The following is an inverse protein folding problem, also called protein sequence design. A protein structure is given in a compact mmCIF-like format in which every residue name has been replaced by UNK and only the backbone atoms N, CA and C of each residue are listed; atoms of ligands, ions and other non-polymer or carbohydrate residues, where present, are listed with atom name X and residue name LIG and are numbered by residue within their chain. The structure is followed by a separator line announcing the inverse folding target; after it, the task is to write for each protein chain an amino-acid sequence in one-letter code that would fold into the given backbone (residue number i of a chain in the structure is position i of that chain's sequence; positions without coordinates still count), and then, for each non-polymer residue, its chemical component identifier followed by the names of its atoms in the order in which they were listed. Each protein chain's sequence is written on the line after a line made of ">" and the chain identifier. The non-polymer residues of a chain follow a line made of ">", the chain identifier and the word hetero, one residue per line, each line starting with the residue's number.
data_IF_253725531386
#
_entry.id   IF_253725531386
#
_cell.length_a   1.000
_cell.length_b   1.000
_cell.length_c   1.000
_cell.angle_alpha   90.00
_cell.angle_beta   90.00
_cell.angle_gamma   90.00
#
_symmetry.space_group_name_H-M   'P 1'
#
loop_
_entity.id
_entity.type
_entity.pdbx_description
1 polymer ?
#
# COMPACT_ATOMS: atom_id res chain seq x y z
N UNK A 1 13.09 -6.54 -8.95
CA UNK A 1 14.61 -6.54 -9.79
C UNK A 1 14.49 -4.63 -9.58
N UNK A 2 14.25 -3.90 -10.08
CA UNK A 2 14.15 -2.72 -10.06
C UNK A 2 14.91 -2.27 -8.71
N UNK A 3 13.86 -2.76 -7.49
CA UNK A 3 13.97 -2.43 -6.31
C UNK A 3 15.86 -2.35 -5.78
N UNK A 4 16.11 -3.50 -6.33
CA UNK A 4 17.39 -4.15 -6.10
C UNK A 4 18.62 -3.64 -6.97
N UNK A 5 18.55 -3.47 -8.34
CA UNK A 5 19.45 -3.17 -9.24
C UNK A 5 18.82 -2.85 -10.64
N UNK A 6 18.64 -2.06 -11.06
CA UNK A 6 18.79 -1.88 -13.11
C UNK A 6 19.85 -1.88 -13.68
N UNK A 7 19.95 -3.36 -14.26
CA UNK A 7 20.95 -3.18 -15.56
C UNK A 7 21.52 -1.93 -16.26
N UNK A 8 21.09 -1.33 -16.96
CA UNK A 8 21.24 -0.05 -17.24
C UNK A 8 21.52 1.31 -16.34
N UNK A 9 20.71 1.25 -15.71
CA UNK A 9 21.00 2.25 -14.46
C UNK A 9 22.36 2.15 -13.20
N UNK A 10 22.54 0.97 -13.21
CA UNK A 10 23.50 0.14 -12.40
C UNK A 10 23.75 0.58 -10.93
N UNK A 11 21.85 0.58 -10.70
CA UNK A 11 21.26 1.11 -9.31
C UNK A 11 20.15 1.13 -9.27
N UNK A 12 19.65 0.73 -7.88
CA UNK A 12 17.84 0.10 -7.63
C UNK A 12 17.32 1.61 -7.51
N UNK A 13 15.75 0.99 -7.68
CA UNK A 13 15.19 2.69 -7.25
C UNK A 13 14.24 2.25 -6.24
N UNK A 14 14.01 3.05 -5.59
CA UNK A 14 12.54 3.07 -4.75
C UNK A 14 11.49 3.91 -5.70
N UNK A 15 10.36 2.92 -4.91
CA UNK A 15 9.24 3.54 -5.34
C UNK A 15 8.22 3.72 -4.30
N UNK A 16 7.16 5.17 -4.67
CA UNK A 16 6.73 5.63 -3.90
C UNK A 16 5.47 4.79 -3.65
N UNK A 17 4.29 4.71 -2.98
CA UNK A 17 2.83 4.00 -2.61
C UNK A 17 2.37 4.63 -4.30
N UNK A 18 1.83 3.35 -4.52
CA UNK A 18 1.06 3.65 -6.42
C UNK A 18 0.06 4.55 -5.58
N UNK A 19 0.35 5.64 -6.92
CA UNK A 19 -0.82 6.61 -7.10
C UNK A 19 -1.89 6.03 -7.87
N UNK A 20 -1.71 5.12 -8.60
CA UNK A 20 -2.84 4.78 -9.91
C UNK A 20 -2.86 3.53 -9.72
N UNK A 21 -3.70 2.48 -10.20
CA UNK A 21 -3.83 1.03 -10.33
C UNK A 21 -4.60 1.02 -11.55
N UNK A 22 -3.96 0.58 -13.11
CA UNK A 22 -3.95 0.43 -14.00
C UNK A 22 -4.05 -1.27 -14.15
N UNK A 23 -4.65 -1.44 -15.95
CA UNK A 23 -4.72 -3.13 -15.67
C UNK A 23 -4.80 -3.28 -17.33
N UNK A 24 -4.35 -4.88 -17.27
CA UNK A 24 -3.91 -5.11 -18.88
C UNK A 24 -5.04 -5.62 -19.25
N UNK A 25 -5.62 -4.81 -20.13
CA UNK A 25 -7.02 -5.72 -20.98
C UNK A 25 -6.98 -5.29 -22.41
N UNK A 26 -7.97 -6.14 -23.05
CA UNK A 26 -8.13 -6.31 -24.61
C UNK A 26 -8.89 -5.43 -25.04
N UNK A 27 -8.69 -4.26 -25.86
CA UNK A 27 -9.75 -3.39 -26.58
C UNK A 27 -9.92 -3.61 -28.43
N UNK A 28 -10.98 -3.29 -29.34
CA UNK A 28 -10.51 -3.10 -30.41
C UNK A 28 -12.35 -3.93 -30.69
N UNK A 29 -12.05 -4.92 -32.06
CA UNK A 29 -13.44 -4.81 -32.33
C UNK A 29 -13.99 -5.87 -31.45
N UNK A 30 -15.66 -6.01 -31.07
CA UNK A 30 -15.76 -7.26 -30.09
C UNK A 30 -15.94 -8.07 -30.33
N UNK A 31 -16.09 -8.85 -31.48
CA UNK A 31 -16.09 -10.37 -31.78
C UNK A 31 -14.23 -10.58 -31.13
N UNK A 32 -13.19 -9.88 -31.31
CA UNK A 32 -11.87 -10.44 -31.61
C UNK A 32 -11.63 -9.94 -30.17
N UNK A 33 -11.77 -9.02 -29.50
CA UNK A 33 -11.81 -9.23 -28.37
C UNK A 33 -12.61 -10.17 -26.85
N UNK A 34 -13.71 -10.74 -27.54
CA UNK A 34 -14.32 -11.60 -26.45
C UNK A 34 -13.31 -13.19 -26.95
N UNK A 35 -12.68 -13.22 -28.26
CA UNK A 35 -11.88 -14.28 -28.63
C UNK A 35 -10.46 -13.98 -27.49
N UNK A 36 -10.06 -12.80 -27.54
CA UNK A 36 -8.87 -12.62 -26.57
C UNK A 36 -8.94 -12.50 -25.14
N UNK A 37 -10.45 -12.83 -24.91
CA UNK A 37 -10.63 -12.14 -23.37
C UNK A 37 -11.02 -14.28 -23.04
N UNK A 38 -11.18 -14.72 -23.91
CA UNK A 38 -11.58 -16.16 -23.45
C UNK A 38 -10.12 -17.16 -24.10
N UNK A 39 -8.76 -16.41 -24.31
CA UNK A 39 -7.47 -17.12 -24.60
C UNK A 39 -7.78 -17.60 -25.92
N UNK A 40 -8.71 -17.61 -26.88
CA UNK A 40 -8.91 -18.44 -27.63
C UNK A 40 -8.38 -17.87 -29.48
N UNK A 41 -7.27 -18.37 -29.65
CA UNK A 41 -6.69 -18.14 -30.63
C UNK A 41 -6.24 -19.25 -32.04
N UNK A 42 -7.62 -20.26 -31.46
CA UNK A 42 -7.29 -21.49 -32.14
C UNK A 42 -8.99 -21.91 -32.74
N UNK A 43 -10.06 -21.58 -32.35
CA UNK A 43 -11.35 -21.91 -32.77
C UNK A 43 -11.47 -21.04 -34.55
N UNK A 44 -11.97 -21.14 -35.40
CA UNK A 44 -12.00 -20.55 -36.49
C UNK A 44 -12.54 -19.59 -36.84
N UNK A 45 -13.34 -18.96 -35.81
CA UNK A 45 -13.92 -17.72 -35.20
C UNK A 45 -12.45 -16.90 -34.98
N UNK A 46 -11.71 -17.27 -34.69
CA UNK A 46 -10.72 -16.65 -33.29
C UNK A 46 -9.45 -16.92 -33.95
N UNK A 47 -9.37 -18.15 -35.30
CA UNK A 47 -7.76 -17.58 -35.83
C UNK A 47 -7.28 -16.39 -36.78
N UNK A 48 -8.14 -15.38 -37.03
CA UNK A 48 -7.60 -13.92 -37.47
C UNK A 48 -7.66 -13.25 -36.37
N UNK A 49 -7.12 -13.74 -34.85
CA UNK A 49 -7.05 -12.78 -33.84
C UNK A 49 -5.46 -11.93 -34.02
N UNK A 50 -5.28 -11.31 -34.27
CA UNK A 50 -4.19 -10.19 -34.06
C UNK A 50 -3.81 -9.05 -32.88
N UNK A 51 -3.13 -9.16 -32.29
CA UNK A 51 -3.00 -8.45 -30.65
C UNK A 51 -2.03 -7.58 -30.89
N UNK A 52 -1.99 -6.35 -31.19
CA UNK A 52 -1.16 -5.12 -31.33
C UNK A 52 -0.77 -5.20 -29.76
N UNK A 53 0.69 -4.57 -29.57
CA UNK A 53 1.32 -4.49 -28.51
C UNK A 53 2.44 -3.96 -28.35
N UNK A 54 2.41 -3.10 -27.47
CA UNK A 54 4.42 -2.84 -27.12
C UNK A 54 5.17 -2.67 -26.57
N UNK A 55 6.07 -2.81 -27.26
CA UNK A 55 7.62 -3.72 -26.63
C UNK A 55 7.77 -3.18 -25.55
N UNK A 56 8.19 -4.52 -24.95
CA UNK A 56 9.21 -3.76 -23.59
C UNK A 56 8.47 -3.64 -22.43
N UNK A 57 7.26 -3.95 -22.30
CA UNK A 57 6.07 -3.75 -21.35
C UNK A 57 6.13 -5.16 -20.87
N UNK A 58 5.45 -4.73 -19.58
CA UNK A 58 5.55 -6.21 -18.67
C UNK A 58 4.24 -6.86 -19.12
N UNK A 59 2.97 -6.20 -19.99
CA UNK A 59 2.39 -6.75 -20.69
C UNK A 59 2.58 -8.05 -22.06
N UNK A 60 3.53 -8.01 -22.54
CA UNK A 60 4.14 -8.88 -23.29
C UNK A 60 4.44 -10.28 -22.73
N UNK A 61 5.44 -10.04 -22.25
CA UNK A 61 5.50 -10.80 -20.79
C UNK A 61 4.44 -11.77 -20.38
N UNK A 62 3.88 -11.21 -19.88
CA UNK A 62 2.52 -11.82 -18.86
C UNK A 62 1.59 -12.50 -20.50
N UNK A 63 1.33 -11.97 -21.56
CA UNK A 63 0.50 -12.87 -22.87
C UNK A 63 1.16 -13.47 -23.41
N UNK A 64 2.72 -13.65 -23.45
CA UNK A 64 2.96 -14.96 -23.98
C UNK A 64 3.21 -16.01 -23.57
N UNK A 65 2.97 -15.87 -22.25
CA UNK A 65 2.87 -17.31 -21.12
C UNK A 65 0.93 -17.74 -21.64
N UNK A 66 0.53 -17.13 -22.11
CA UNK A 66 -1.19 -17.48 -22.47
C UNK A 66 -1.66 -17.54 -24.19
N UNK A 67 -0.70 -16.91 -24.85
CA UNK A 67 -0.82 -16.62 -26.47
C UNK A 67 0.66 -17.16 -26.96
N UNK A 68 0.43 -18.37 -28.23
CA UNK A 68 1.54 -18.59 -29.29
C UNK A 68 2.06 -17.30 -29.76
N UNK A 69 3.15 -17.15 -29.78
CA UNK A 69 4.14 -15.82 -30.42
C UNK A 69 3.37 -15.25 -31.61
N UNK A 70 2.76 -15.59 -32.39
CA UNK A 70 2.45 -15.69 -33.37
C UNK A 70 1.21 -15.08 -33.65
N UNK A 71 0.34 -14.98 -32.46
CA UNK A 71 -1.23 -13.61 -32.40
C UNK A 71 -0.45 -12.26 -32.30
N UNK A 72 0.86 -12.04 -31.83
CA UNK A 72 1.27 -10.73 -31.69
C UNK A 72 1.77 -10.06 -32.72
N UNK A 73 1.03 -8.74 -33.12
CA UNK A 73 1.96 -7.95 -33.42
C UNK A 73 2.41 -6.65 -32.53
N UNK A 74 4.23 -6.88 -32.39
CA UNK A 74 4.54 -6.26 -31.61
C UNK A 74 5.54 -4.95 -32.06
N UNK A 75 4.94 -3.91 -31.13
CA UNK A 75 5.09 -2.50 -31.82
C UNK A 75 6.00 -1.53 -30.90
N UNK A 76 7.44 -0.85 -31.03
CA UNK A 76 8.23 -0.13 -30.31
C UNK A 76 8.01 1.05 -30.45
N UNK A 77 6.62 1.62 -30.43
CA UNK A 77 6.38 3.26 -29.94
C UNK A 77 4.70 2.91 -29.91
N UNK A 78 4.44 3.92 -29.17
CA UNK A 78 2.96 4.09 -29.20
C UNK A 78 2.46 4.24 -30.56
N UNK A 79 2.87 5.37 -31.34
CA UNK A 79 2.29 6.14 -32.28
C UNK A 79 1.94 4.95 -33.23
N UNK A 80 3.14 3.70 -33.08
CA UNK A 80 3.71 2.47 -34.64
C UNK A 80 1.81 1.97 -33.92
N UNK A 81 2.21 2.12 -31.94
CA UNK A 81 1.07 0.49 -32.00
C UNK A 81 -0.61 1.39 -32.46
N UNK A 82 -0.98 2.71 -32.34
CA UNK A 82 -1.93 3.24 -33.07
C UNK A 82 -1.75 2.93 -33.94
N UNK A 83 -1.24 3.34 -34.80
CA UNK A 83 -0.82 3.05 -36.40
C UNK A 83 -1.16 2.36 -37.45
N UNK A 84 -1.01 1.06 -36.26
CA UNK A 84 -1.11 -0.48 -36.78
C UNK A 84 -2.38 -0.70 -36.50
N UNK A 85 -2.84 -0.64 -35.40
CA UNK A 85 -4.65 -1.08 -35.39
C UNK A 85 -5.37 -0.03 -35.85
N UNK A 86 -5.22 0.91 -35.96
CA UNK A 86 -6.22 2.02 -36.97
C UNK A 86 -5.75 1.55 -38.37
N UNK A 87 -5.01 1.41 -38.91
CA UNK A 87 -4.32 0.92 -40.30
C UNK A 87 -4.96 -1.15 -40.46
N UNK A 88 -5.50 -1.57 -39.51
CA UNK A 88 -5.98 -3.17 -39.88
C UNK A 88 -4.88 -3.73 -39.17
N UNK A 89 -3.95 -3.56 -38.98
CA UNK A 89 -2.54 -4.86 -38.99
C UNK A 89 -3.28 -5.62 -37.74
N UNK A 90 -3.96 -5.46 -37.05
CA UNK A 90 -4.29 -5.89 -35.36
C UNK A 90 -6.21 -5.51 -36.31
N UNK A 91 -6.62 -6.33 -35.44
CA UNK A 91 -8.56 -6.20 -34.64
C UNK A 91 -8.37 -6.29 -33.37
N UNK A 92 -7.06 -6.39 -32.17
CA UNK A 92 -7.15 -6.23 -30.88
C UNK A 92 -5.69 -5.23 -30.47
N UNK A 93 -6.26 -4.06 -29.69
CA UNK A 93 -4.75 -3.85 -29.06
C UNK A 93 -5.26 -3.91 -27.22
N UNK A 94 -3.77 -4.74 -26.93
CA UNK A 94 -3.74 -5.25 -25.47
C UNK A 94 -2.62 -3.92 -25.20
N UNK A 95 -3.19 -3.37 -23.84
CA UNK A 95 -2.31 -2.67 -23.06
C UNK A 95 -2.97 -2.12 -21.68
N UNK A 96 -2.78 -1.03 -21.16
CA UNK A 96 -3.76 -0.37 -20.12
C UNK A 96 -4.73 0.35 -20.23
N UNK A 97 -5.62 -0.17 -19.57
CA UNK A 97 -7.04 0.57 -19.98
C UNK A 97 -7.04 1.75 -20.23
N UNK A 98 -6.38 2.68 -19.68
CA UNK A 98 -5.98 4.24 -19.96
C UNK A 98 -5.85 4.32 -21.86
N UNK A 99 -4.52 3.28 -21.83
CA UNK A 99 -4.05 3.21 -23.22
C UNK A 99 -4.56 2.84 -24.18
N UNK A 100 -5.47 2.21 -24.13
CA UNK A 100 -6.47 1.43 -24.40
C UNK A 100 -8.10 1.91 -24.47
N UNK A 101 -8.25 3.20 -24.20
CA UNK A 101 -9.76 3.31 -23.78
C UNK A 101 -9.98 4.01 -25.11
N UNK A 102 -11.38 4.23 -25.44
CA UNK A 102 -12.35 4.12 -26.73
C UNK A 102 -12.08 5.49 -27.20
N UNK A 103 -12.19 6.59 -25.90
CA UNK A 103 -11.38 7.92 -25.90
C UNK A 103 -10.31 8.18 -26.81
N UNK A 104 -9.03 7.42 -26.45
CA UNK A 104 -8.01 7.62 -26.83
C UNK A 104 -7.92 6.68 -28.16
N UNK A 105 -8.54 5.68 -28.24
CA UNK A 105 -7.86 5.21 -29.77
C UNK A 105 -8.92 5.81 -31.00
N UNK A 106 -9.95 6.68 -30.19
CA UNK A 106 -11.01 7.40 -31.47
C UNK A 106 -9.97 8.82 -31.69
N UNK A 107 -9.51 9.49 -30.82
CA UNK A 107 -8.88 10.54 -30.79
C UNK A 107 -7.40 10.12 -31.50
N UNK A 108 -6.92 8.69 -31.56
CA UNK A 108 -5.93 8.07 -32.83
C UNK A 108 -6.57 7.73 -34.11
N UNK A 109 -7.85 7.90 -34.41
CA UNK A 109 -8.63 8.02 -35.64
C UNK A 109 -9.38 6.71 -36.12
N UNK A 110 -9.60 5.70 -35.09
CA UNK A 110 -9.90 4.52 -35.08
C UNK A 110 -11.97 4.67 -35.46
N UNK A 111 -11.93 3.71 -36.78
CA UNK A 111 -13.56 4.58 -36.79
C UNK A 111 -14.50 3.55 -36.59
N UNK A 112 -13.97 2.16 -36.12
CA UNK A 112 -14.77 0.81 -36.21
C UNK A 112 -15.82 1.13 -35.00
N UNK A 113 -16.12 -0.27 -34.79
CA UNK A 113 -16.82 -0.64 -33.27
C UNK A 113 -16.15 -1.47 -32.85
N UNK A 114 -16.06 -0.49 -31.17
CA UNK A 114 -14.92 -0.59 -30.17
C UNK A 114 -15.55 -0.82 -28.93
N UNK A 115 -14.99 -1.83 -28.04
CA UNK A 115 -15.28 -2.41 -26.80
C UNK A 115 -13.96 -2.69 -26.49
N UNK A 116 -14.11 -2.57 -24.67
CA UNK A 116 -12.96 -3.13 -24.27
C UNK A 116 -13.53 -4.53 -23.38
N UNK A 117 -12.54 -5.83 -23.23
CA UNK A 117 -12.90 -6.48 -22.65
C UNK A 117 -13.01 -6.35 -20.67
N UNK A 118 -13.94 -6.92 -20.27
CA UNK A 118 -14.67 -6.76 -18.88
C UNK A 118 -13.32 -7.89 -17.49
N UNK A 119 -12.16 -8.41 -18.35
CA UNK A 119 -10.95 -9.03 -17.92
C UNK A 119 -10.28 -8.50 -17.64
N UNK A 120 -9.68 -8.41 -16.44
CA UNK A 120 -8.37 -7.39 -16.10
C UNK A 120 -7.58 -9.13 -15.90
N UNK A 121 -6.13 -8.90 -16.94
CA UNK A 121 -5.22 -9.71 -17.04
C UNK A 121 -3.74 -10.12 -16.36
N UNK A 122 -3.79 -8.40 -15.68
CA UNK A 122 -2.56 -8.10 -15.04
C UNK A 122 -2.92 -6.77 -14.10
N UNK A 123 -2.46 -6.84 -12.90
CA UNK A 123 -2.21 -5.73 -12.19
C UNK A 123 -1.16 -4.29 -12.40
N UNK A 124 -1.23 -3.41 -12.97
CA UNK A 124 -0.08 -2.62 -12.37
C UNK A 124 -0.21 -1.11 -12.21
N UNK A 125 0.35 -1.50 -10.82
CA UNK A 125 0.59 0.02 -10.09
C UNK A 125 1.49 0.50 -10.39
N UNK A 126 1.14 2.37 -10.73
CA UNK A 126 1.71 2.84 -10.97
C UNK A 126 2.20 3.72 -10.32
N UNK A 127 3.44 3.87 -9.66
CA UNK A 127 4.15 4.59 -8.53
C UNK A 127 5.16 5.93 -9.23
N UNK A 128 5.65 6.60 -8.97
CA UNK A 128 6.83 7.47 -8.52
C UNK A 128 8.09 6.56 -8.41
N UNK A 129 8.84 6.70 -9.03
CA UNK A 129 10.14 6.13 -9.23
C UNK A 129 11.72 7.01 -8.68
N UNK A 130 12.07 6.60 -7.75
CA UNK A 130 13.25 7.26 -7.11
C UNK A 130 14.57 6.36 -7.16
N UNK A 131 15.31 6.81 -6.40
CA UNK A 131 17.16 5.99 -6.76
C UNK A 131 16.83 5.37 -5.19
N UNK A 132 17.09 4.30 -5.04
CA UNK A 132 17.37 3.60 -3.99
C UNK A 132 18.56 3.79 -2.87
N UNK A 133 19.60 4.56 -3.03
CA UNK A 133 20.49 5.07 -2.49
C UNK A 133 20.37 6.81 -1.75
N UNK A 134 18.95 6.95 -1.86
CA UNK A 134 18.51 8.35 -1.41
C UNK A 134 17.27 8.13 -0.65
N UNK A 135 17.15 7.46 0.42
CA UNK A 135 16.18 7.02 1.09
C UNK A 135 15.02 8.70 1.25
N UNK A 136 16.28 9.52 1.98
CA UNK A 136 15.62 10.97 2.64
C UNK A 136 14.80 11.96 0.80
N UNK A 137 15.12 11.47 0.27
CA UNK A 137 14.50 12.02 -0.89
C UNK A 137 13.22 11.04 -1.31
N UNK A 138 13.47 9.39 -1.59
CA UNK A 138 12.20 8.95 -1.74
C UNK A 138 11.25 8.93 -0.62
N UNK A 139 11.44 9.43 0.92
CA UNK A 139 10.25 9.69 1.73
C UNK A 139 10.05 10.70 1.34
N UNK A 140 10.49 11.78 0.87
CA UNK A 140 10.02 13.05 0.87
C UNK A 140 8.98 13.20 -0.20
N UNK A 141 9.51 12.09 -1.65
CA UNK A 141 8.54 11.82 -2.39
C UNK A 141 7.13 11.14 -2.15
N UNK A 142 7.29 10.33 -1.47
CA UNK A 142 6.44 9.27 -0.80
C UNK A 142 5.24 9.88 0.01
N UNK A 143 5.64 10.96 0.77
CA UNK A 143 5.22 12.01 1.93
C UNK A 143 4.41 13.10 1.17
N UNK A 144 4.79 13.11 -0.08
CA UNK A 144 4.05 14.65 -0.83
C UNK A 144 3.26 13.53 -1.33
N UNK A 145 3.03 13.00 -2.00
CA UNK A 145 1.36 11.75 -2.88
C UNK A 145 0.67 11.48 -1.63
N UNK A 146 1.28 10.64 -0.16
CA UNK A 146 0.24 10.47 0.57
C UNK A 146 -0.37 11.91 1.38
N UNK A 147 -0.07 12.89 1.47
CA UNK A 147 -0.36 14.18 1.52
C UNK A 147 -1.36 15.04 0.93
N UNK A 148 -1.62 14.63 -0.68
CA UNK A 148 -2.56 14.46 -1.69
C UNK A 148 -3.68 13.92 -1.23
N UNK A 149 -3.60 12.29 -0.72
CA UNK A 149 -4.54 11.50 -0.60
C UNK A 149 -5.12 11.45 0.62
N UNK A 150 -4.54 12.03 1.58
CA UNK A 150 -4.64 12.89 3.03
C UNK A 150 -5.64 14.00 3.42
N UNK A 151 -5.60 14.98 2.14
CA UNK A 151 -6.24 16.00 1.39
C UNK A 151 -7.63 15.72 1.18
N UNK A 152 -7.66 14.45 0.49
CA UNK A 152 -9.10 13.93 0.10
C UNK A 152 -9.80 13.54 1.08
N UNK A 153 -9.20 12.80 1.95
CA UNK A 153 -9.62 12.28 3.04
C UNK A 153 -10.77 13.54 4.13
N UNK A 154 -9.49 14.19 4.43
CA UNK A 154 -10.20 15.69 4.95
C UNK A 154 -10.64 16.40 4.03
N UNK A 155 -11.39 16.91 3.15
CA UNK A 155 -11.83 17.55 2.21
C UNK A 155 -11.53 18.94 2.03
N UNK A 156 -9.84 18.58 2.13
CA UNK A 156 -8.95 19.79 2.12
C UNK A 156 -8.75 19.71 0.71
N UNK A 157 -9.12 20.81 -0.42
CA UNK A 157 -8.90 21.34 -1.82
C UNK A 157 -7.74 22.41 -1.95
N UNK A 158 -7.63 22.24 -3.30
CA UNK A 158 -6.82 23.57 -3.37
C UNK A 158 -7.26 24.64 -3.28
N UNK A 159 -8.67 25.39 -3.45
CA UNK A 159 -9.36 26.41 -2.46
C UNK A 159 -8.91 26.13 -1.29
N UNK A 160 -8.90 25.50 -0.37
CA UNK A 160 -9.01 25.57 1.13
C UNK A 160 -7.90 25.44 1.58
N UNK A 161 -6.95 24.51 0.94
CA UNK A 161 -5.42 24.66 1.48
C UNK A 161 -4.81 25.49 2.21
N UNK A 162 -5.07 26.90 1.59
CA UNK A 162 -3.75 28.08 2.72
C UNK A 162 -4.27 28.57 3.77
N UNK A 163 -5.73 27.76 4.01
CA UNK A 163 -6.05 28.54 5.31
C UNK A 163 -5.99 27.49 6.27
N UNK A 164 -4.77 26.27 5.92
CA UNK A 164 -4.04 25.42 6.89
C UNK A 164 -2.70 26.36 7.89
N UNK A 165 -2.20 26.79 6.79
CA UNK A 165 -1.15 27.46 7.12
C UNK A 165 0.50 26.06 7.40
N UNK A 166 0.98 26.46 7.96
CA UNK A 166 2.46 25.06 8.05
C UNK A 166 2.42 24.38 9.09
N UNK A 167 2.37 23.30 8.82
CA UNK A 167 1.72 22.05 9.50
C UNK A 167 2.86 20.87 9.87
N UNK A 168 4.38 20.37 9.82
CA UNK A 168 4.78 19.80 9.68
C UNK A 168 6.49 20.38 9.28
N UNK A 169 7.12 20.47 10.38
CA UNK A 169 8.76 20.76 10.16
C UNK A 169 9.37 19.42 10.39
N UNK A 170 8.88 17.77 9.72
CA UNK A 170 9.69 16.87 9.77
C UNK A 170 10.55 16.43 8.75
N UNK A 171 10.98 17.30 7.92
CA UNK A 171 11.73 17.27 7.26
C UNK A 171 12.78 18.28 7.30
N UNK A 172 12.76 19.36 7.93
CA UNK A 172 13.06 20.58 8.52
C UNK A 172 12.37 21.71 8.31
N UNK A 173 12.46 22.86 8.99
CA UNK A 173 11.89 24.28 9.10
C UNK A 173 11.35 24.92 7.61
N UNK A 174 12.18 24.82 6.86
CA UNK A 174 11.95 25.18 5.49
C UNK A 174 11.12 24.63 4.80
N UNK A 175 10.88 23.43 5.08
CA UNK A 175 9.52 22.11 4.18
C UNK A 175 8.36 22.49 5.35
N UNK A 176 8.25 23.87 6.43
CA UNK A 176 6.85 23.64 7.14
C UNK A 176 5.72 23.54 6.69
N UNK A 177 5.90 24.17 5.20
CA UNK A 177 4.11 24.19 4.24
C UNK A 177 4.08 23.08 3.12
N UNK A 178 5.09 22.39 3.01
CA UNK A 178 5.26 21.51 1.89
C UNK A 178 4.03 20.84 1.73
N UNK A 179 2.90 20.45 2.52
CA UNK A 179 1.29 19.79 2.54
C UNK A 179 0.66 20.76 1.85
N UNK A 180 0.52 21.93 1.96
CA UNK A 180 -0.62 22.81 1.82
C UNK A 180 0.23 23.47 0.23
N UNK A 181 1.62 23.66 0.12
CA UNK A 181 1.96 23.74 -1.22
C UNK A 181 1.63 23.08 -1.73
N UNK A 182 2.13 21.92 -1.64
CA UNK A 182 1.54 20.85 -2.63
C UNK A 182 0.14 20.50 -3.02
N UNK A 183 -0.49 20.69 -2.44
CA UNK A 183 -2.12 20.75 -2.49
C UNK A 183 -3.09 21.82 -2.67
N UNK A 184 -2.17 23.24 -2.39
CA UNK A 184 -2.63 24.22 -2.92
C UNK A 184 -2.20 24.72 -4.48
N UNK A 185 -1.25 23.90 -4.88
CA UNK A 185 -0.93 23.95 -6.86
C UNK A 185 -1.31 22.99 -7.42
N UNK A 186 -1.85 21.97 -6.86
CA UNK A 186 -2.29 20.51 -7.77
C UNK A 186 -3.60 20.39 -7.33
N UNK A 187 -4.10 20.94 -5.92
CA UNK A 187 -5.75 19.32 -5.45
C UNK A 187 -4.91 18.67 -4.80
N UNK A 188 -6.23 18.01 -4.47
CA UNK A 188 -5.97 16.30 -3.37
C UNK A 188 -6.04 15.60 -4.87
N UNK A 189 -6.07 14.44 -4.67
CA UNK A 189 -5.77 12.94 -5.46
C UNK A 189 -7.60 13.27 -5.97
N UNK A 190 -8.10 13.18 -5.05
CA UNK A 190 -9.59 13.18 -5.67
C UNK A 190 -9.52 14.23 -6.52
N UNK A 191 -9.01 15.54 -6.83
CA UNK A 191 -9.81 16.67 -7.75
C UNK A 191 -8.69 16.15 -8.75
N UNK A 192 -7.56 15.48 -8.41
CA UNK A 192 -6.44 15.32 -9.56
C UNK A 192 -6.91 14.23 -10.79
N UNK A 193 -8.12 12.95 -9.62
CA UNK A 193 -8.67 11.84 -10.47
C UNK A 193 -9.73 12.56 -11.17
N UNK A 194 -10.19 13.43 -10.74
CA UNK A 194 -11.63 14.07 -10.98
C UNK A 194 -11.48 14.66 -12.33
N UNK A 195 -10.40 15.51 -12.09
CA UNK A 195 -9.94 16.34 -13.62
C UNK A 195 -9.40 15.58 -14.86
N UNK A 196 -8.69 14.64 -14.78
CA UNK A 196 -8.05 13.27 -15.40
C UNK A 196 -8.51 12.08 -15.83
N UNK A 197 -9.33 11.23 -14.83
CA UNK A 197 -9.33 10.24 -14.76
C UNK A 197 -11.02 9.61 -14.95
N UNK A 198 -11.94 10.38 -13.97
CA UNK A 198 -13.27 10.23 -13.20
C UNK A 198 -13.95 9.75 -14.43
N UNK A 199 -14.19 10.19 -15.78
CA UNK A 199 -14.45 9.31 -16.58
C UNK A 199 -14.20 7.81 -17.33
N UNK A 200 -13.19 7.11 -16.66
CA UNK A 200 -12.80 6.43 -17.05
C UNK A 200 -12.51 4.85 -16.14
N UNK A 201 -12.96 5.26 -14.90
CA UNK A 201 -13.14 4.18 -13.75
C UNK A 201 -13.70 4.30 -12.43
N UNK A 202 -14.30 3.88 -12.19
CA UNK A 202 -14.99 3.60 -10.64
C UNK A 202 -14.77 2.12 -9.98
N UNK A 203 -14.52 2.34 -8.53
CA UNK A 203 -13.72 1.28 -7.49
C UNK A 203 -14.88 0.65 -6.15
N UNK A 204 -14.55 -0.12 -5.54
CA UNK A 204 -14.02 -0.36 -4.14
C UNK A 204 -13.91 -2.10 -3.62
N UNK A 205 -13.95 -2.95 -2.69
CA UNK A 205 -13.20 -2.85 -1.08
C UNK A 205 -12.29 -3.06 -0.61
N UNK A 206 -11.87 -2.81 0.63
CA UNK A 206 -10.76 -2.28 1.54
C UNK A 206 -9.82 -3.55 2.26
N UNK A 207 -9.38 -5.17 2.36
CA UNK A 207 -8.78 -5.52 3.24
C UNK A 207 -8.81 -7.36 2.85
N UNK A 208 -9.19 -6.91 1.33
CA UNK A 208 -9.11 -8.37 0.53
C UNK A 208 -8.43 -8.33 -0.64
N UNK A 209 -7.68 -9.10 -1.04
CA UNK A 209 -6.27 -9.31 -1.94
C UNK A 209 -7.09 -8.74 -2.94
N UNK A 210 -6.49 -7.77 -4.25
CA UNK A 210 -6.85 -6.98 -4.82
C UNK A 210 -6.97 -7.81 -6.31
N UNK A 211 -8.05 -8.58 -6.55
CA UNK A 211 -8.48 -9.27 -8.12
C UNK A 211 -9.10 -8.50 -8.96
N UNK A 212 -8.62 -7.59 -8.71
CA UNK A 212 -9.57 -6.46 -9.86
C UNK A 212 -11.20 -5.83 -9.20
N UNK A 213 -11.06 -5.82 -8.19
CA UNK A 213 -12.01 -5.25 -7.38
C UNK A 213 -11.74 -4.47 -6.21
N UNK A 214 -11.23 -5.02 -5.77
CA UNK A 214 -10.52 -4.00 -3.87
C UNK A 214 -9.11 -3.48 -4.42
N UNK A 215 -9.09 -2.21 -3.60
CA UNK A 215 -8.40 -1.23 -3.78
C UNK A 215 -6.72 -1.38 -2.96
N UNK A 216 -6.71 -2.04 -2.12
CA UNK A 216 -5.87 -1.87 -0.89
C UNK A 216 -4.69 -3.26 -0.60
N UNK A 217 -4.95 -4.25 -1.08
CA UNK A 217 -3.62 -5.41 -0.46
C UNK A 217 -3.63 -6.27 -2.08
N UNK A 218 -2.43 -6.18 -2.58
CA UNK A 218 -1.98 -6.44 -3.79
C UNK A 218 -0.45 -6.82 -3.51
N UNK A 219 -0.41 -7.87 -4.75
CA UNK A 219 1.31 -7.68 -5.34
C UNK A 219 1.65 -7.24 -6.21
N UNK A 220 2.64 -6.81 -6.55
CA UNK A 220 3.69 -6.27 -7.38
C UNK A 220 3.88 -6.96 -8.56
N UNK A 221 3.63 -6.79 -9.85
CA UNK A 221 4.29 -8.10 -10.73
C UNK A 221 5.62 -8.05 -10.78
N UNK A 222 6.18 -9.39 -10.61
CA UNK A 222 7.54 -9.76 -10.20
C UNK A 222 8.81 -9.76 -11.49
N UNK A 223 7.78 -9.22 -11.95
CA UNK A 223 9.11 -8.94 -13.31
C UNK A 223 9.95 -10.26 -13.65
N UNK A 224 10.73 -10.50 -14.58
CA UNK A 224 11.27 -11.85 -14.90
C UNK A 224 12.19 -12.02 -13.65
N UNK A 225 11.90 -13.14 -13.20
CA UNK A 225 11.98 -13.76 -11.66
C UNK A 225 13.39 -14.56 -11.86
N UNK A 226 13.89 -14.65 -13.13
CA UNK A 226 14.97 -15.73 -13.75
C UNK A 226 16.29 -14.90 -13.90
N UNK A 227 16.49 -13.68 -13.72
CA UNK A 227 17.83 -12.76 -14.37
C UNK A 227 18.33 -12.58 -12.26
N UNK A 228 19.69 -12.19 -12.57
CA UNK A 228 20.47 -12.31 -11.86
C UNK A 228 20.91 -11.24 -11.32
N UNK A 229 20.32 -10.86 -9.95
CA UNK A 229 20.91 -9.76 -9.30
C UNK A 229 22.10 -9.25 -8.96
N UNK A 230 22.85 -8.21 -8.11
CA UNK A 230 24.10 -8.27 -7.52
C UNK A 230 23.67 -8.90 -6.16
N UNK A 231 24.65 -9.47 -5.41
CA UNK A 231 24.68 -10.13 -4.17
C UNK A 231 24.21 -8.93 -3.04
N UNK A 232 23.89 -9.10 -2.20
CA UNK A 232 23.57 -8.50 -0.80
C UNK A 232 24.75 -7.48 -0.36
N UNK A 233 24.83 -6.54 0.31
CA UNK A 233 25.99 -5.70 0.66
C UNK A 233 26.45 -6.24 1.89
N UNK A 234 27.90 -6.67 1.95
CA UNK A 234 28.56 -7.52 2.94
C UNK A 234 28.37 -7.07 4.72
N UNK A 235 27.61 -5.40 4.79
CA UNK A 235 27.14 -5.13 6.28
C UNK A 235 25.78 -4.78 6.45
N UNK A 236 25.05 -5.77 5.68
CA UNK A 236 23.56 -5.09 5.91
C UNK A 236 22.89 -5.66 6.90
N UNK A 237 21.36 -5.62 7.23
CA UNK A 237 21.01 -6.32 7.94
C UNK A 237 20.30 -7.90 8.03
N UNK A 238 20.63 -7.99 6.99
CA UNK A 238 20.20 -9.53 5.63
C UNK A 238 21.46 -10.21 6.53
N UNK A 239 22.63 -9.55 6.01
CA UNK A 239 24.21 -10.37 5.88
C UNK A 239 24.06 -10.58 7.55
N UNK A 240 24.26 -9.44 8.70
CA UNK A 240 23.81 -10.36 10.12
C UNK A 240 23.02 -11.26 10.37
N UNK A 241 21.44 -11.14 9.97
CA UNK A 241 20.75 -12.36 10.11
C UNK A 241 21.54 -13.88 9.33
N UNK A 242 21.72 -14.05 7.98
CA UNK A 242 22.34 -15.03 7.93
C UNK A 242 23.78 -15.38 8.65
N UNK A 243 24.26 -14.69 9.17
CA UNK A 243 25.69 -14.63 10.33
C UNK A 243 25.26 -15.44 11.16
N UNK A 244 24.10 -14.60 12.13
CA UNK A 244 23.49 -15.13 13.33
C UNK A 244 22.55 -16.54 13.52
N UNK A 245 22.47 -16.98 11.73
CA UNK A 245 21.61 -18.42 11.91
C UNK A 245 19.88 -17.80 12.08
N UNK A 246 19.68 -17.10 12.93
CA UNK A 246 18.35 -16.62 13.63
C UNK A 246 17.91 -15.30 12.95
N UNK A 247 16.54 -14.71 12.62
CA UNK A 247 15.69 -13.66 12.45
C UNK A 247 14.95 -13.35 13.93
N UNK A 248 15.78 -12.14 14.43
CA UNK A 248 14.14 -11.55 15.37
C UNK A 248 13.37 -10.81 15.22
N UNK A 249 12.54 -11.20 15.65
CA UNK A 249 11.75 -10.43 15.17
C UNK A 249 10.67 -10.01 16.19
N UNK A 250 10.15 -8.66 16.56
CA UNK A 250 9.54 -7.94 17.28
C UNK A 250 8.05 -7.75 17.21
N UNK A 251 7.01 -8.82 18.30
CA UNK A 251 6.26 -8.52 17.80
C UNK A 251 5.53 -8.23 19.23
N UNK A 252 3.72 -7.96 19.10
CA UNK A 252 3.12 -7.42 19.95
C UNK A 252 2.00 -8.63 20.45
N UNK A 253 1.53 -9.34 21.78
CA UNK A 253 0.84 -10.08 21.77
C UNK A 253 -0.63 -9.78 21.80
N UNK A 254 -1.24 -10.46 20.54
CA UNK A 254 -3.06 -10.27 20.03
C UNK A 254 -3.55 -11.14 19.59
N UNK A 255 -4.72 -11.23 19.64
CA UNK A 255 -5.60 -12.42 19.04
C UNK A 255 -5.47 -12.16 17.84
N UNK A 256 -5.39 -13.56 17.25
CA UNK A 256 -4.76 -13.55 15.66
C UNK A 256 -3.93 -12.98 14.69
N UNK A 257 -3.22 -12.41 15.48
CA UNK A 257 -1.93 -11.44 15.20
C UNK A 257 -0.91 -12.16 15.94
N UNK A 258 -0.33 -12.07 16.86
CA UNK A 258 0.66 -13.06 17.26
C UNK A 258 -0.08 -13.23 18.57
N UNK A 259 -0.02 -14.31 18.77
CA UNK A 259 -0.39 -15.42 20.37
C UNK A 259 0.39 -16.12 21.03
N UNK A 260 0.86 -16.39 22.08
CA UNK A 260 1.53 -17.61 22.68
C UNK A 260 1.29 -17.98 23.62
N UNK A 261 0.86 -19.78 22.73
CA UNK A 261 -0.07 -20.77 24.03
C UNK A 261 1.14 -20.87 25.45
N UNK A 262 1.33 -20.46 26.14
CA UNK A 262 1.81 -20.97 27.31
C UNK A 262 2.23 -22.52 27.52
N UNK A 263 0.99 -23.95 27.15
CA UNK A 263 1.11 -24.73 27.52
C UNK A 263 2.38 -25.19 26.45
N UNK A 264 2.06 -24.80 25.38
CA UNK A 264 2.73 -25.40 24.19
C UNK A 264 4.02 -24.66 24.10
N UNK A 265 4.63 -23.64 24.89
CA UNK A 265 5.15 -22.30 24.64
C UNK A 265 5.24 -21.99 22.95
N UNK A 266 4.48 -22.38 22.14
CA UNK A 266 4.25 -22.15 20.60
C UNK A 266 3.59 -20.46 20.64
N UNK A 267 4.57 -20.03 19.32
CA UNK A 267 3.88 -18.88 18.81
C UNK A 267 2.73 -19.05 17.36
N UNK A 268 1.81 -18.38 17.38
CA UNK A 268 0.89 -18.25 15.89
C UNK A 268 0.24 -17.19 15.63
N UNK A 269 -0.20 -16.88 14.67
CA UNK A 269 -0.65 -15.78 14.35
C UNK A 269 -0.62 -14.93 13.10
N UNK A 270 -1.23 -14.00 12.07
CA UNK A 270 -0.69 -13.38 10.92
C UNK A 270 1.00 -12.87 11.21
N UNK A 271 0.96 -11.95 12.27
CA UNK A 271 2.49 -11.41 12.47
C UNK A 271 3.59 -12.67 13.13
N UNK A 272 2.93 -14.08 13.45
CA UNK A 272 4.49 -14.50 13.25
C UNK A 272 4.21 -15.64 12.19
N UNK A 273 3.69 -15.41 11.24
CA UNK A 273 3.59 -16.11 9.72
C UNK A 273 4.08 -15.53 9.29
N UNK A 274 4.53 -13.95 8.93
CA UNK A 274 5.03 -13.11 8.66
C UNK A 274 6.66 -13.11 8.51
N UNK A 275 6.99 -13.53 10.13
CA UNK A 275 8.28 -13.56 10.67
C UNK A 275 8.47 -14.81 9.83
N UNK A 276 7.98 -15.81 10.19
CA UNK A 276 8.27 -17.25 9.21
C UNK A 276 8.85 -17.43 8.18
N UNK A 277 7.71 -16.66 7.17
CA UNK A 277 8.06 -16.27 5.75
C UNK A 277 9.56 -15.87 5.44
N UNK A 278 9.53 -14.61 6.25
CA UNK A 278 11.13 -14.17 6.41
C UNK A 278 11.95 -14.78 6.80
N UNK A 279 12.03 -15.55 7.63
CA UNK A 279 13.50 -16.84 8.41
C UNK A 279 13.17 -17.60 6.75
N UNK A 280 12.31 -18.36 6.33
CA UNK A 280 12.42 -19.39 5.24
C UNK A 280 12.73 -18.89 3.83
N UNK A 281 12.79 -17.78 3.26
CA UNK A 281 13.34 -16.63 2.60
C UNK A 281 14.75 -16.88 2.63
N UNK A 282 15.12 -16.26 3.58
CA UNK A 282 16.38 -16.55 3.72
C UNK A 282 17.29 -17.17 3.92
N UNK A 283 16.66 -18.69 4.74
CA UNK A 283 17.07 -19.92 5.48
C UNK A 283 16.80 -21.25 4.86
N UNK A 284 16.58 -21.24 3.16
CA UNK A 284 15.77 -21.98 2.36
C UNK A 284 14.65 -22.86 2.88
N UNK A 285 14.20 -22.14 3.32
CA UNK A 285 12.68 -22.83 3.69
C UNK A 285 12.42 -23.22 5.02
N UNK A 286 13.66 -22.95 5.62
CA UNK A 286 13.88 -22.80 7.08
C UNK A 286 13.13 -22.04 8.03
N UNK A 287 11.39 -21.92 8.10
CA UNK A 287 10.65 -21.34 8.74
C UNK A 287 10.89 -20.77 10.14
N UNK A 288 11.64 -22.23 10.85
CA UNK A 288 11.86 -22.31 12.39
C UNK A 288 12.90 -21.61 13.09
N UNK A 289 13.59 -20.53 12.16
CA UNK A 289 14.58 -20.05 12.59
C UNK A 289 14.26 -18.46 13.02
N UNK A 290 13.51 -18.60 14.03
CA UNK A 290 12.82 -16.73 14.25
C UNK A 290 13.12 -17.06 15.75
N UNK A 291 13.43 -15.88 16.57
CA UNK A 291 13.28 -15.27 17.60
C UNK A 291 12.11 -14.67 18.00
N UNK A 292 10.93 -15.01 18.76
CA UNK A 292 10.13 -13.41 18.71
C UNK A 292 9.89 -13.19 20.26
N UNK A 293 10.38 -11.82 19.95
CA UNK A 293 10.20 -10.77 20.94
C UNK A 293 9.29 -9.51 21.43
N UNK A 294 8.77 -10.00 22.81
CA UNK A 294 7.78 -9.07 22.89
C UNK A 294 8.09 -7.57 22.58
N UNK A 295 7.87 -6.46 22.33
CA UNK A 295 7.66 -5.07 22.56
C UNK A 295 6.39 -4.75 22.56
N UNK A 296 6.70 -3.40 23.19
CA UNK A 296 5.59 -2.93 23.98
C UNK A 296 5.04 -1.63 22.63
N UNK A 297 4.37 -0.73 22.63
CA UNK A 297 3.63 0.22 22.09
C UNK A 297 5.37 1.14 22.04
N UNK A 298 5.51 2.01 23.33
CA UNK A 298 6.25 2.78 23.41
C UNK A 298 7.60 2.41 23.57
N UNK A 299 8.01 1.22 22.93
CA UNK A 299 10.03 0.84 23.14
C UNK A 299 10.27 0.33 21.81
N UNK A 300 9.03 -0.23 20.89
CA UNK A 300 9.39 -1.23 19.79
C UNK A 300 10.61 -0.74 19.00
N UNK A 301 10.41 1.40 18.78
CA UNK A 301 11.47 2.03 17.94
C UNK A 301 12.55 1.81 18.51
N UNK A 302 12.91 1.67 19.61
CA UNK A 302 13.94 1.42 20.46
C UNK A 302 14.43 0.16 20.06
N UNK A 303 13.77 -0.74 20.45
CA UNK A 303 13.85 -2.09 20.25
C UNK A 303 14.79 -2.09 18.73
N UNK A 304 14.08 -1.77 17.56
CA UNK A 304 14.51 -1.64 16.34
C UNK A 304 15.47 -0.62 15.67
N UNK A 305 15.84 0.80 16.59
CA UNK A 305 16.75 1.23 16.03
C UNK A 305 17.84 0.71 16.87
N UNK A 306 17.92 0.15 17.95
CA UNK A 306 19.42 -0.34 18.94
C UNK A 306 19.62 -1.47 18.27
N UNK A 307 18.94 -2.25 17.36
CA UNK A 307 19.41 -3.54 16.29
C UNK A 307 19.39 -4.69 18.03
N UNK A 308 18.21 -4.93 18.71
CA UNK A 308 17.27 -5.92 19.71
C UNK A 308 16.70 -6.48 18.68
N UNK A 309 15.89 -6.19 17.89
CA UNK A 309 15.03 -6.74 16.68
C UNK A 309 15.27 -6.23 15.18
N UNK A 310 15.43 -7.11 14.48
CA UNK A 310 16.05 -6.88 13.38
C UNK A 310 14.69 -6.29 12.00
N UNK A 311 13.17 -6.72 12.95
CA UNK A 311 12.41 -6.68 12.21
C UNK A 311 11.12 -6.42 13.03
N UNK A 312 10.10 -5.39 13.08
CA UNK A 312 8.94 -5.14 13.57
C UNK A 312 7.38 -6.09 12.89
N UNK A 313 7.28 -7.10 13.37
CA UNK A 313 5.94 -7.70 12.42
C UNK A 313 4.94 -7.84 13.84
N UNK A 314 4.29 -6.28 13.97
CA UNK A 314 2.98 -5.98 14.61
C UNK A 314 1.84 -5.35 13.95
N UNK A 315 0.82 -4.77 14.52
CA UNK A 315 -0.11 -3.51 14.58
C UNK A 315 0.42 -2.59 14.55
N UNK A 316 1.69 -2.17 13.66
CA UNK A 316 2.64 -0.54 13.83
C UNK A 316 1.67 0.60 12.62
N UNK A 317 1.26 1.91 12.95
CA UNK A 317 0.34 2.11 12.03
C UNK A 317 1.92 3.17 11.05
N UNK A 318 2.31 2.94 9.93
CA UNK A 318 2.64 3.81 9.40
C UNK A 318 2.45 5.18 9.85
N UNK A 319 3.60 6.36 9.81
CA UNK A 319 2.97 7.53 9.80
C UNK A 319 4.26 8.50 9.43
N UNK A 320 3.86 9.70 8.48
CA UNK A 320 4.81 10.86 8.52
C UNK A 320 5.95 10.48 9.57
N UNK A 321 5.96 10.81 10.86
CA UNK A 321 7.25 11.03 11.72
C UNK A 321 8.01 9.86 12.02
N UNK A 322 7.27 8.50 11.75
CA UNK A 322 7.92 7.31 12.03
C UNK A 322 8.73 6.91 10.98
N UNK A 323 8.45 7.46 9.79
CA UNK A 323 9.25 6.86 8.73
C UNK A 323 10.40 8.22 8.37
N UNK A 324 10.10 9.05 8.70
CA UNK A 324 11.19 10.37 8.54
C UNK A 324 12.08 10.40 9.64
N UNK A 325 11.56 10.75 10.74
CA UNK A 325 12.21 11.18 11.88
C UNK A 325 11.57 10.83 13.23
N UNK A 326 11.84 10.18 13.82
CA UNK A 326 11.70 9.89 15.52
C UNK A 326 12.76 10.63 16.49
N UNK A 327 12.48 11.26 17.00
CA UNK A 327 13.33 12.01 18.18
C UNK A 327 14.54 11.19 18.55
N UNK A 328 15.68 11.53 18.47
CA UNK A 328 16.40 10.63 19.07
C UNK A 328 16.84 8.97 18.10
N UNK A 329 16.33 8.59 17.34
CA UNK A 329 16.36 7.40 16.80
C UNK A 329 16.52 7.44 15.64
N UNK A 330 15.87 8.76 14.46
CA UNK A 330 16.09 8.55 13.30
C UNK A 330 14.92 8.32 12.66
N UNK A 331 14.48 7.59 11.44
CA UNK A 331 13.01 7.59 10.61
C UNK A 331 13.52 6.41 10.49
N UNK A 332 12.39 5.59 10.09
CA UNK A 332 12.24 4.03 10.22
C UNK A 332 11.75 3.43 8.56
N UNK A 333 11.92 2.72 7.41
CA UNK A 333 11.27 2.13 6.62
C UNK A 333 10.45 1.35 6.95
N UNK A 334 9.26 1.04 6.47
CA UNK A 334 8.30 0.34 6.32
C UNK A 334 7.78 -0.24 5.24
N UNK A 335 7.67 -2.10 5.32
CA UNK A 335 6.51 -2.29 3.92
C UNK A 335 5.66 -1.68 3.36
N UNK A 336 5.21 -2.53 2.02
CA UNK A 336 4.01 -1.97 2.20
C UNK A 336 3.09 -2.95 3.18
N UNK A 337 1.75 -2.13 3.47
CA UNK A 337 0.48 -2.23 4.52
C UNK A 337 0.20 -3.62 4.40
N UNK A 338 0.23 -4.31 5.72
CA UNK A 338 0.01 -5.81 5.61
C UNK A 338 -1.89 -6.21 5.92
N UNK A 339 -2.43 -5.20 6.69
CA UNK A 339 -3.62 -5.19 7.43
C UNK A 339 -4.01 -3.30 7.45
N UNK A 340 -5.11 -3.42 6.69
CA UNK A 340 -5.67 -2.02 7.32
C UNK A 340 -6.65 -2.31 8.24
N UNK A 341 -6.62 -1.22 9.74
CA UNK A 341 -7.20 -1.24 10.90
C UNK A 341 -8.34 0.46 10.92
N UNK A 342 -8.96 0.57 11.94
CA UNK A 342 -10.02 1.50 12.07
C UNK A 342 -9.65 1.63 13.30
N UNK A 343 -10.37 2.84 13.77
CA UNK A 343 -10.13 3.16 15.48
C UNK A 343 -11.65 2.54 16.18
N UNK A 344 -11.90 1.84 17.32
CA UNK A 344 -13.06 1.50 17.69
C UNK A 344 -13.14 2.19 19.11
N UNK A 345 -13.85 2.40 19.37
CA UNK A 345 -14.66 2.64 21.21
C UNK A 345 -15.73 1.67 21.22
N UNK A 346 -14.76 0.99 22.73
CA UNK A 346 -15.40 -0.28 23.30
C UNK A 346 -16.06 0.66 25.11
N UNK A 347 -17.07 0.03 25.62
CA UNK A 347 -17.46 0.33 26.59
C UNK A 347 -18.70 0.29 27.19
N UNK A 348 -18.86 0.03 28.41
CA UNK A 348 -20.10 0.14 28.51
C UNK A 348 -20.75 1.33 28.45
N UNK A 349 -22.38 0.48 28.08
CA UNK A 349 -23.45 1.34 27.89
C UNK A 349 -24.13 2.22 28.65
N UNK A 350 -24.01 3.59 28.20
CA UNK A 350 -24.48 3.76 26.91
C UNK A 350 -22.85 4.66 25.86
N UNK A 351 -21.67 4.62 27.04
CA UNK A 351 -20.26 5.05 26.53
C UNK A 351 -19.73 4.92 25.73
N UNK A 352 -19.43 3.59 25.35
CA UNK A 352 -19.15 3.07 23.42
C UNK A 352 -20.05 4.22 22.63
N UNK A 353 -21.54 3.83 22.72
CA UNK A 353 -21.83 4.53 21.45
C UNK A 353 -21.79 6.04 21.77
N UNK A 354 -21.45 6.70 23.26
CA UNK A 354 -21.44 8.22 23.58
C UNK A 354 -19.86 8.45 22.23
N UNK A 355 -18.80 7.68 23.06
CA UNK A 355 -17.88 8.01 22.49
C UNK A 355 -17.61 7.82 20.63
N UNK A 356 -18.31 6.36 20.23
CA UNK A 356 -18.10 6.27 18.71
C UNK A 356 -19.16 7.35 17.91
N UNK A 357 -19.85 8.31 19.03
CA UNK A 357 -20.80 9.76 18.00
C UNK A 357 -19.88 10.59 18.76
N UNK A 358 -18.82 10.84 19.64
CA UNK A 358 -18.06 12.15 19.68
C UNK A 358 -19.25 13.01 20.48
N UNK A 359 -19.85 12.10 21.55
CA UNK A 359 -21.07 12.59 21.99
C UNK A 359 -20.52 12.99 23.52
N UNK A 360 -20.86 14.41 24.24
CA UNK A 360 -19.83 14.58 25.74
C UNK A 360 -21.05 14.95 26.55
N UNK A 361 -22.48 15.38 26.14
CA UNK A 361 -23.24 16.23 27.02
C UNK A 361 -24.80 14.97 27.37
N UNK A 362 -25.56 15.06 28.31
CA UNK A 362 -26.55 14.57 28.70
C UNK A 362 -25.89 12.97 29.70
N UNK A 363 -26.51 12.00 28.86
CA UNK A 363 -26.37 11.23 29.82
C UNK A 363 -24.35 10.29 29.11
N UNK A 364 -24.29 11.46 28.48
CA UNK A 364 -22.51 10.86 28.17
C UNK A 364 -21.54 12.01 28.86
N UNK A 365 -22.05 12.99 29.60
CA UNK A 365 -21.51 13.96 30.51
C UNK A 365 -20.10 13.21 30.94
N UNK A 366 -20.48 12.30 32.13
CA UNK A 366 -19.44 11.45 32.43
C UNK A 366 -18.44 10.60 31.82
N UNK A 367 -18.71 10.54 30.84
CA UNK A 367 -17.46 9.78 29.75
C UNK A 367 -15.98 9.88 30.42
N UNK A 368 -15.06 8.44 29.89
CA UNK A 368 -14.00 8.32 30.84
C UNK A 368 -13.67 7.19 29.58
N UNK A 369 -12.64 7.93 28.88
CA UNK A 369 -12.07 7.05 28.09
C UNK A 369 -10.62 6.81 27.94
N UNK A 370 -10.30 5.45 28.13
CA UNK A 370 -9.20 4.52 28.69
C UNK A 370 -8.48 4.67 27.51
N UNK A 371 -6.77 4.83 27.18
CA UNK A 371 -6.34 4.84 25.89
C UNK A 371 -5.06 4.99 25.87
N UNK A 372 -3.99 3.85 25.38
CA UNK A 372 -2.78 3.54 25.42
C UNK A 372 -1.70 4.63 24.95
N UNK A 373 -0.71 5.40 25.93
CA UNK A 373 0.22 6.42 25.16
C UNK A 373 1.28 5.55 24.29
N UNK A 374 1.48 5.90 24.03
CA UNK A 374 2.10 5.75 22.05
C UNK A 374 1.77 5.54 21.13
N UNK A 375 0.34 5.20 21.28
CA UNK A 375 -0.09 4.82 20.03
C UNK A 375 -0.61 5.84 19.07
N UNK A 376 -1.35 5.85 18.05
CA UNK A 376 -2.07 6.86 17.14
C UNK A 376 -3.04 6.99 17.56
N UNK A 377 -4.05 5.45 18.34
CA UNK A 377 -5.37 6.05 19.02
C UNK A 377 -5.31 6.83 19.95
N UNK A 378 -4.02 7.05 21.06
CA UNK A 378 -4.17 8.08 21.76
C UNK A 378 -3.89 9.14 21.09
N UNK A 379 -3.36 10.01 20.09
CA UNK A 379 -3.13 11.29 19.49
C UNK A 379 -4.20 11.59 18.99
N UNK A 380 -4.63 10.63 18.03
CA UNK A 380 -6.82 10.67 17.30
C UNK A 380 -7.47 10.98 18.53
N UNK A 381 -7.51 10.26 19.80
CA UNK A 381 -8.37 10.53 20.97
C UNK A 381 -8.17 12.01 21.64
N UNK A 382 -6.76 12.25 21.66
CA UNK A 382 -6.71 13.29 22.03
C UNK A 382 -7.10 14.70 21.60
N UNK A 383 -6.98 14.75 20.15
CA UNK A 383 -7.58 15.45 19.43
C UNK A 383 -8.94 15.13 19.61
N UNK A 384 -9.68 14.52 19.24
CA UNK A 384 -11.21 14.28 19.20
C UNK A 384 -12.10 15.28 20.41
N UNK A 385 -11.14 14.50 21.61
CA UNK A 385 -12.13 14.57 22.71
C UNK A 385 -11.03 15.85 23.84
N UNK A 386 -11.84 16.38 24.68
CA UNK A 386 -11.51 17.21 25.33
C UNK A 386 -10.52 16.57 26.87
N UNK A 387 -9.61 17.14 27.17
CA UNK A 387 -8.39 16.09 28.08
C UNK A 387 -9.31 15.26 28.80
N UNK A 388 -10.20 16.26 29.57
CA UNK A 388 -11.45 15.72 30.92
C UNK A 388 -11.56 14.59 31.01
N UNK A 389 -12.39 14.10 29.67
CA UNK A 389 -13.01 12.78 29.21
C UNK A 389 -11.68 11.40 28.67
N UNK A 390 -10.65 12.08 28.76
CA UNK A 390 -9.56 11.10 28.46
C UNK A 390 -8.47 10.92 29.19
N UNK A 391 -8.32 9.65 29.64
CA UNK A 391 -7.68 8.56 30.86
C UNK A 391 -6.27 8.39 29.93
N UNK A 392 -5.15 8.89 29.68
CA UNK A 392 -4.46 8.48 29.23
C UNK A 392 -3.35 7.03 30.57
N UNK A 393 -3.24 5.76 29.79
CA UNK A 393 -2.78 4.68 30.49
C UNK A 393 -1.48 4.14 29.46
N UNK A 394 -0.66 3.52 30.20
CA UNK A 394 0.48 3.24 30.02
C UNK A 394 0.58 2.67 28.81
N UNK A 395 -0.33 1.31 28.75
CA UNK A 395 -0.14 0.67 27.28
C UNK A 395 -1.80 0.19 27.12
N UNK A 396 -2.08 -0.21 25.99
CA UNK A 396 -3.59 -0.52 25.62
C UNK A 396 -3.50 -1.70 26.53
N UNK A 397 -3.10 -2.51 27.11
CA UNK A 397 -3.50 -3.58 28.15
C UNK A 397 -4.17 -2.84 29.47
N UNK A 398 -2.81 -2.01 30.16
CA UNK A 398 -3.39 -1.19 31.03
C UNK A 398 -5.05 -0.66 30.37
N UNK A 399 -5.06 0.06 29.46
CA UNK A 399 -6.32 0.93 28.71
C UNK A 399 -7.62 -0.45 28.86
N UNK A 400 -7.81 -1.39 28.55
CA UNK A 400 -8.25 -2.35 28.84
C UNK A 400 -8.81 -3.16 30.33
N UNK A 401 -7.73 -2.89 30.77
CA UNK A 401 -8.08 -3.17 32.73
C UNK A 401 -8.29 -2.12 33.23
N UNK A 402 -8.34 -1.24 32.44
CA UNK A 402 -8.99 0.62 33.19
C UNK A 402 -10.19 0.52 33.28
N UNK A 403 -10.97 -0.32 32.44
CA UNK A 403 -12.41 -0.42 32.16
C UNK A 403 -12.89 -1.29 32.82
N UNK A 404 -12.29 -2.50 32.85
CA UNK A 404 -13.10 -3.68 33.34
C UNK A 404 -12.52 -3.39 34.73
N UNK A 405 -11.46 -2.09 35.62
CA UNK A 405 -11.65 -2.21 37.03
C UNK A 405 -12.55 -0.47 37.79
N UNK A 406 -12.95 -0.24 36.46
CA UNK A 406 -14.27 0.90 36.59
C UNK A 406 -13.65 2.48 36.71
N UNK A 407 -12.32 2.43 36.19
CA UNK A 407 -11.49 3.69 35.81
C UNK A 407 -11.91 4.39 34.98
N UNK A 408 -12.51 3.94 33.96
CA UNK A 408 -13.09 4.28 32.40
C UNK A 408 -14.00 3.43 32.23
N UNK A 409 -15.18 4.21 31.68
CA UNK A 409 -16.51 4.01 31.72
C UNK A 409 -16.69 3.29 29.68
N UNK A 410 -15.70 3.64 29.11
CA UNK A 410 -15.19 3.62 27.55
C UNK A 410 -13.51 3.37 27.61
N UNK A 411 -13.11 2.70 26.37
CA UNK A 411 -11.91 2.53 25.70
C UNK A 411 -11.89 2.41 24.46
N UNK A 412 -10.43 3.21 24.15
CA UNK A 412 -10.19 3.74 22.86
C UNK A 412 -9.27 2.53 22.14
N UNK A 413 -8.94 1.71 21.42
CA UNK A 413 -7.97 0.45 20.50
C UNK A 413 -8.24 0.72 18.93
N UNK A 414 -7.46 0.00 18.50
CA UNK A 414 -7.70 -0.04 16.81
C UNK A 414 -8.87 -1.70 17.00
N UNK A 415 -9.73 -1.80 16.06
CA UNK A 415 -10.80 -2.05 15.66
C UNK A 415 -10.58 -3.29 15.71
N UNK A 416 -9.41 -4.07 15.39
CA UNK A 416 -8.86 -5.47 15.77
C UNK A 416 -8.29 -5.86 16.69
N UNK A 417 -8.62 -4.69 18.25
CA UNK A 417 -7.89 -5.07 19.15
C UNK A 417 -8.60 -5.25 20.71
#
# INVERSE_FOLDING_TARGET
>A
ERDVFEPTARVGFSFSEPYLYDSLSFGGQPDFVDCATREDSTSAKCTPLRICILDSTTYLDILLNRFPPEVFANLPSVSGLYSAFTGGLCNVIAGGQFEISEQVVRANGYPGNYTIGSTTLSKEPLALTTRDDDPSWSDFVNWVLLSLAHAEERLITQNNAAALGARSDVFGPEYSSMYVDAVGAVGNIGEMYDRHLSTLLPRQPVNTINEGNSALIYSHPFGNTLASGPPPIPVSTLALIRQNGSLRCGVRRLAGFAEFDIATQQWSGIDVDYCRAISAAIFNGVFSNVEFIEVSASDRFDYLGTYRVDVLCRTTTATFTRDVFLPGLGGFSFSQTTFYDGLAFGGIPPYGSCADNIRTLGQCADLKICVGEGTTTFTIVSDLFAARFVVPMPTTTAALQGLATGQCNAVATDSSG
#
